data_IF_248429849986
#
_entry.id   IF_248429849986
#
_cell.length_a   1.000
_cell.length_b   1.000
_cell.length_c   1.000
_cell.angle_alpha   90.00
_cell.angle_beta   90.00
_cell.angle_gamma   90.00
#
_symmetry.space_group_name_H-M   'P 1'
#
loop_
_entity.id
_entity.type
_entity.pdbx_description
1 polymer ?
#
# COMPACT_ATOMS: atom_id res chain seq x y z
N UNK A 1 18.78 -16.81 -1.88
CA UNK A 1 17.12 -15.43 -2.60
C UNK A 1 17.48 -14.57 -1.74
N UNK A 2 17.45 -13.13 -2.01
CA UNK A 2 17.45 -12.07 -0.92
C UNK A 2 16.34 -11.70 -0.56
N UNK A 3 16.50 -11.42 0.46
CA UNK A 3 15.22 -11.42 1.29
C UNK A 3 14.71 -10.19 1.71
N UNK A 4 13.28 -9.90 1.79
CA UNK A 4 13.13 -8.00 1.62
C UNK A 4 13.71 -8.19 3.33
N UNK A 5 14.39 -6.58 3.70
CA UNK A 5 14.64 -5.44 4.39
C UNK A 5 13.73 -5.95 5.78
N UNK A 6 14.16 -6.18 6.88
CA UNK A 6 13.22 -6.16 7.73
C UNK A 6 13.20 -4.84 8.40
N UNK A 7 11.86 -4.15 8.66
CA UNK A 7 10.88 -3.31 8.76
C UNK A 7 10.19 -2.72 7.53
N UNK A 8 9.66 -3.80 6.73
CA UNK A 8 9.62 -3.27 5.17
C UNK A 8 8.07 -3.16 5.24
N UNK A 9 7.38 -2.23 4.65
CA UNK A 9 5.81 -2.28 4.89
C UNK A 9 4.95 -1.66 3.12
N UNK A 10 3.97 -2.46 3.15
CA UNK A 10 3.42 -2.17 1.63
C UNK A 10 2.02 -1.35 2.07
N UNK A 11 1.78 -0.27 1.72
CA UNK A 11 0.45 0.24 2.11
C UNK A 11 -0.53 1.22 1.09
N UNK A 12 -1.59 0.38 1.23
CA UNK A 12 -2.72 0.36 0.19
C UNK A 12 -3.96 1.57 0.52
N UNK A 13 -3.88 2.20 -0.34
CA UNK A 13 -5.21 3.19 -0.44
C UNK A 13 -6.46 2.57 -1.32
N UNK A 14 -7.40 1.53 -0.61
CA UNK A 14 -8.90 1.03 -0.85
C UNK A 14 -9.86 1.45 -0.13
N UNK A 15 -10.64 2.38 -0.44
CA UNK A 15 -11.67 2.85 0.17
C UNK A 15 -12.52 3.19 -1.22
N UNK A 16 -14.50 3.44 -0.51
CA UNK A 16 -14.67 3.82 -1.50
C UNK A 16 -15.93 2.65 -2.45
N UNK A 17 -15.57 3.22 -3.61
CA UNK A 17 -16.08 2.12 -4.38
C UNK A 17 -15.58 0.61 -4.64
N UNK A 18 -16.80 -0.37 -4.32
CA UNK A 18 -16.61 -1.69 -5.02
C UNK A 18 -15.18 -2.32 -5.94
N UNK A 19 -15.30 -1.51 -6.70
CA UNK A 19 -13.92 -1.59 -7.73
C UNK A 19 -12.68 -1.42 -6.92
N UNK A 20 -12.40 -0.48 -6.76
CA UNK A 20 -11.02 -0.44 -5.92
C UNK A 20 -10.72 -1.21 -5.06
N UNK A 21 -11.82 -2.19 -4.09
CA UNK A 21 -11.69 -3.06 -3.33
C UNK A 21 -11.64 -4.25 -4.13
N UNK A 22 -11.61 -4.09 -5.16
CA UNK A 22 -11.52 -5.03 -6.01
C UNK A 22 -10.06 -5.27 -6.65
N UNK A 23 -9.95 -4.06 -7.47
CA UNK A 23 -7.87 -4.02 -7.70
C UNK A 23 -7.61 -4.14 -6.82
N UNK A 24 -7.68 -3.54 -5.16
CA UNK A 24 -6.68 -3.88 -4.12
C UNK A 24 -6.50 -5.65 -3.86
N UNK A 25 -7.94 -6.01 -4.20
CA UNK A 25 -7.86 -7.30 -4.19
C UNK A 25 -6.61 -8.63 -4.96
N UNK A 26 -7.18 -7.82 -6.41
CA UNK A 26 -6.15 -8.21 -7.41
C UNK A 26 -5.10 -8.23 -7.00
N UNK A 27 -4.16 -6.81 -6.80
CA UNK A 27 -2.90 -6.98 -6.27
C UNK A 27 -2.38 -7.44 -5.39
N UNK A 28 -2.49 -7.56 -4.42
CA UNK A 28 -2.49 -8.82 -3.42
C UNK A 28 -2.59 -9.78 -3.31
N UNK A 29 -4.05 -10.51 -4.86
CA UNK A 29 -3.42 -12.02 -5.29
C UNK A 29 -2.02 -11.88 -6.20
N UNK A 30 -1.75 -10.66 -6.95
CA UNK A 30 -0.53 -10.51 -7.75
C UNK A 30 0.62 -10.67 -7.24
N UNK A 31 0.76 -10.63 -5.53
CA UNK A 31 1.55 -10.09 -4.87
C UNK A 31 1.54 -11.67 -4.38
N UNK A 32 1.02 -12.34 -4.09
CA UNK A 32 1.30 -13.60 -3.42
C UNK A 32 1.72 -14.80 -4.57
N UNK A 33 1.83 -14.31 -5.91
CA UNK A 33 2.07 -14.98 -6.96
C UNK A 33 3.46 -14.72 -7.09
N UNK A 34 4.09 -13.83 -6.90
CA UNK A 34 5.84 -13.02 -6.11
C UNK A 34 6.40 -13.98 -5.62
N UNK A 35 5.71 -14.10 -4.60
CA UNK A 35 6.29 -14.52 -3.63
C UNK A 35 5.93 -15.94 -2.61
N UNK A 36 6.78 -15.91 -1.88
CA UNK A 36 6.50 -17.47 -0.62
C UNK A 36 5.38 -16.52 0.31
N UNK A 37 5.20 -17.15 1.61
CA UNK A 37 5.20 -16.63 2.94
C UNK A 37 6.44 -16.10 3.43
N UNK A 38 7.32 -16.89 3.44
CA UNK A 38 8.47 -17.01 3.95
C UNK A 38 9.45 -15.56 3.94
N UNK A 39 9.33 -15.27 2.32
CA UNK A 39 9.82 -13.86 1.71
C UNK A 39 8.62 -12.65 2.62
N UNK A 40 7.37 -12.85 2.52
CA UNK A 40 6.49 -11.86 3.27
C UNK A 40 6.65 -12.01 4.78
N UNK A 41 7.18 -12.62 5.41
CA UNK A 41 6.86 -13.11 6.87
C UNK A 41 6.79 -11.45 7.63
N UNK A 42 7.80 -10.65 7.42
CA UNK A 42 8.34 -9.85 7.93
C UNK A 42 7.95 -8.60 7.39
N UNK A 43 6.77 -8.55 6.36
CA UNK A 43 6.76 -7.43 5.79
C UNK A 43 5.33 -7.02 6.09
N UNK A 44 5.20 -5.91 6.69
CA UNK A 44 3.68 -5.38 6.95
C UNK A 44 3.21 -4.99 5.53
N UNK A 45 1.23 -5.53 5.39
CA UNK A 45 1.00 -4.89 4.43
C UNK A 45 -0.44 -4.49 5.26
N UNK A 46 -0.56 -3.33 4.86
CA UNK A 46 -1.49 -2.19 5.96
C UNK A 46 -2.60 -1.38 4.35
N UNK A 47 -3.65 -1.84 5.16
CA UNK A 47 -4.93 -1.56 3.45
C UNK A 47 -5.82 -0.23 4.57
N UNK A 48 -5.34 0.88 3.74
CA UNK A 48 -6.41 1.76 4.27
C UNK A 48 -7.98 2.04 3.92
N UNK A 49 -8.62 1.45 4.28
CA UNK A 49 -10.49 1.20 3.76
C UNK A 49 -11.65 1.48 4.93
N UNK A 50 -12.77 1.54 4.33
CA UNK A 50 -13.53 1.94 4.90
C UNK A 50 -14.88 0.74 4.89
N UNK A 51 -14.05 -0.54 4.17
CA UNK A 51 -14.61 -1.55 4.16
C UNK A 51 -13.75 -2.90 4.68
N UNK A 52 -13.36 -3.13 5.68
CA UNK A 52 -12.61 -4.16 6.32
C UNK A 52 -12.99 -5.19 5.98
N UNK A 53 -14.76 -5.53 6.22
CA UNK A 53 -14.98 -6.71 5.65
C UNK A 53 -14.81 -7.27 4.40
N UNK A 54 -14.65 -6.38 3.58
CA UNK A 54 -14.77 -6.69 2.11
C UNK A 54 -13.89 -8.07 1.79
N UNK A 55 -12.66 -8.15 2.43
CA UNK A 55 -11.24 -8.26 2.87
C UNK A 55 -11.31 -9.73 3.60
N UNK A 56 -12.79 -10.13 3.95
CA UNK A 56 -12.97 -11.40 4.50
C UNK A 56 -12.73 -12.45 3.81
N UNK A 57 -13.62 -12.32 2.56
CA UNK A 57 -13.24 -12.92 1.50
C UNK A 57 -11.54 -13.75 1.11
N UNK A 58 -10.82 -12.92 2.08
CA UNK A 58 -9.40 -13.56 1.61
C UNK A 58 -8.65 -14.35 2.86
N UNK A 59 -9.99 -14.54 4.10
CA UNK A 59 -9.44 -15.62 4.84
C UNK A 59 -8.52 -16.82 4.54
N UNK A 60 -8.63 -17.24 3.24
CA UNK A 60 -8.14 -18.68 2.91
C UNK A 60 -6.27 -17.85 2.29
N UNK A 61 -6.48 -16.41 2.30
CA UNK A 61 -5.10 -16.06 2.11
C UNK A 61 -4.08 -16.17 2.85
N UNK A 62 -2.91 -16.06 2.62
CA UNK A 62 -2.03 -16.45 3.56
C UNK A 62 -1.32 -14.98 4.24
N UNK A 63 -1.42 -14.08 4.10
CA UNK A 63 -1.39 -12.66 4.18
C UNK A 63 -1.45 -11.94 5.05
N UNK A 64 -0.41 -11.71 6.19
CA UNK A 64 -1.05 -10.93 7.59
C UNK A 64 -1.71 -9.28 6.87
N UNK A 65 -2.62 -9.33 6.62
CA UNK A 65 -3.46 -8.34 5.91
C UNK A 65 -3.56 -7.20 7.49
N UNK A 66 -2.69 -6.56 7.56
CA UNK A 66 -3.51 -5.18 8.38
C UNK A 66 -4.14 -3.50 8.12
N UNK A 67 -5.64 -3.89 8.78
CA UNK A 67 -6.66 -2.82 8.55
C UNK A 67 -6.32 -1.59 9.11
N UNK A 68 -6.00 -0.31 8.15
CA UNK A 68 -6.82 1.21 8.79
C UNK A 68 -7.89 1.64 8.58
N UNK A 69 -9.03 1.47 9.46
CA UNK A 69 -10.13 1.92 9.13
C UNK A 69 -10.42 3.19 8.55
N UNK A 70 -10.74 3.81 7.57
CA UNK A 70 -10.66 5.04 7.23
C UNK A 70 -12.76 5.77 6.93
N UNK A 71 -13.23 6.55 7.67
CA UNK A 71 -14.82 6.81 7.22
C UNK A 71 -14.60 7.95 6.49
N UNK A 72 -15.96 8.74 6.21
CA UNK A 72 -16.26 9.46 5.13
C UNK A 72 -16.09 11.43 6.19
N UNK A 73 -15.88 10.86 7.30
CA UNK A 73 -15.20 12.28 8.16
C UNK A 73 -13.70 12.71 8.29
N UNK A 74 -12.94 11.27 8.35
CA UNK A 74 -11.58 10.97 8.39
C UNK A 74 -10.94 11.68 7.30
N UNK A 75 -11.33 11.51 5.72
CA UNK A 75 -11.33 11.44 4.56
C UNK A 75 -11.98 12.76 4.33
N UNK A 76 -12.88 13.39 5.12
CA UNK A 76 -12.90 15.03 4.77
C UNK A 76 -11.91 16.02 4.93
N UNK A 77 -11.15 15.89 6.48
CA UNK A 77 -10.36 15.93 7.03
C UNK A 77 -9.21 16.01 6.53
N UNK A 78 -8.89 14.71 5.68
CA UNK A 78 -7.69 14.92 5.39
C UNK A 78 -7.62 15.27 3.83
N UNK A 79 -8.92 15.67 2.95
CA UNK A 79 -8.98 16.77 1.58
C UNK A 79 -8.63 17.86 2.00
N UNK A 80 -8.82 18.61 3.53
CA UNK A 80 -8.76 19.89 4.25
C UNK A 80 -9.42 20.70 3.56
N UNK A 81 -9.52 21.90 3.76
CA UNK A 81 -10.26 22.98 3.52
C UNK A 81 -10.97 23.47 1.79
N UNK A 82 -9.51 23.38 1.39
CA UNK A 82 -9.93 22.95 -0.38
C UNK A 82 -10.75 21.93 -1.18
N UNK A 83 -10.97 20.57 0.20
CA UNK A 83 -11.36 19.87 -0.89
C UNK A 83 -10.50 18.98 -2.03
N UNK A 84 -9.21 18.80 -1.40
CA UNK A 84 -8.21 18.30 -2.67
C UNK A 84 -7.69 16.56 -2.49
N UNK A 85 -9.03 16.04 -3.27
CA UNK A 85 -8.55 14.19 -2.96
C UNK A 85 -7.21 14.14 -3.05
N UNK A 86 -6.07 14.54 -4.03
CA UNK A 86 -4.86 14.06 -3.69
C UNK A 86 -4.29 13.88 -2.23
N UNK A 87 -4.63 15.38 -1.56
CA UNK A 87 -3.99 15.08 -0.44
C UNK A 87 -3.98 13.93 0.46
N UNK A 88 -5.20 13.11 0.73
CA UNK A 88 -5.34 12.18 0.89
C UNK A 88 -4.18 11.02 0.77
N UNK A 89 -3.87 10.53 -0.19
CA UNK A 89 -2.54 9.84 0.15
C UNK A 89 -1.31 10.22 0.79
N UNK A 90 -1.04 11.80 0.86
CA UNK A 90 -0.08 12.46 1.24
C UNK A 90 -0.24 12.53 3.21
N UNK A 91 -1.61 12.18 3.64
CA UNK A 91 -2.28 12.11 5.42
C UNK A 91 -2.05 10.62 5.73
N UNK A 92 -2.27 9.98 4.23
CA UNK A 92 -2.10 8.57 4.64
C UNK A 92 -0.62 7.86 4.96
N UNK A 93 0.18 8.53 3.96
CA UNK A 93 1.32 8.31 4.04
C UNK A 93 1.64 8.61 6.09
N UNK A 94 1.18 9.99 6.29
CA UNK A 94 2.13 10.94 7.37
C UNK A 94 1.51 10.11 8.67
N UNK A 95 0.12 9.40 8.42
CA UNK A 95 -0.88 8.89 9.48
C UNK A 95 0.10 6.82 9.78
N UNK A 96 0.78 6.85 8.55
CA UNK A 96 1.11 5.59 8.75
C UNK A 96 2.43 5.45 9.64
N UNK A 97 3.48 6.75 8.74
CA UNK A 97 4.81 6.47 8.92
C UNK A 97 5.10 7.18 10.42
N UNK A 98 3.95 7.67 11.08
CA UNK A 98 4.36 8.31 12.36
C UNK A 98 4.38 7.72 13.45
N UNK A 99 5.76 7.83 13.69
CA UNK A 99 6.66 7.29 14.98
C UNK A 99 7.10 5.54 14.43
N UNK A 100 7.32 5.61 12.94
CA UNK A 100 8.05 4.50 12.62
C UNK A 100 9.39 4.54 11.58
N UNK A 101 10.14 3.59 11.74
CA UNK A 101 11.28 3.86 11.31
C UNK A 101 11.53 2.36 9.88
N UNK A 102 11.87 2.32 9.11
CA UNK A 102 11.62 1.58 7.89
C UNK A 102 11.58 2.00 6.34
N UNK A 103 11.35 0.66 5.48
CA UNK A 103 11.14 1.24 4.24
C UNK A 103 9.74 1.04 3.58
N UNK A 104 9.05 1.87 3.20
CA UNK A 104 6.99 1.90 3.08
C UNK A 104 7.43 2.08 1.16
N UNK A 105 6.61 1.42 0.99
CA UNK A 105 6.27 1.32 -0.40
C UNK A 105 4.74 1.69 -0.42
N UNK A 106 4.43 3.21 -0.96
CA UNK A 106 2.88 3.02 -1.06
C UNK A 106 2.23 3.14 -2.10
N UNK A 107 0.97 2.37 -2.54
CA UNK A 107 0.42 2.18 -3.93
C UNK A 107 -1.24 1.98 -3.26
N UNK A 108 -1.17 2.64 -4.77
CA UNK A 108 -2.36 2.91 -5.54
C UNK A 108 -3.28 1.20 -5.55
N UNK A 109 -4.83 1.40 -5.67
CA UNK A 109 -5.21 -0.11 -6.63
C UNK A 109 -5.03 -0.56 -7.53
N UNK A 110 -5.05 0.09 -8.80
CA UNK A 110 -4.74 -0.05 -9.61
C UNK A 110 -3.66 -0.29 -10.52
N UNK A 111 -2.94 -1.61 -9.57
CA UNK A 111 -1.20 -2.25 -9.95
C UNK A 111 -1.51 -3.22 -9.74
N UNK A 112 -0.67 -4.04 -10.38
CA UNK A 112 -0.34 -5.42 -10.35
C UNK A 112 1.07 -5.74 -10.25
N UNK A 113 1.65 -6.83 -9.81
CA UNK A 113 3.12 -7.23 -9.57
C UNK A 113 3.66 -8.35 -10.44
N UNK A 114 4.17 -7.80 -11.21
CA UNK A 114 5.00 -8.79 -12.29
C UNK A 114 5.94 -8.94 -11.98
N UNK A 115 6.57 -8.96 -11.39
CA UNK A 115 8.01 -9.41 -10.51
C UNK A 115 7.73 -9.34 -8.92
N UNK A 116 8.80 -10.05 -8.02
CA UNK A 116 8.85 -9.70 -6.58
C UNK A 116 9.78 -8.38 -6.54
N UNK A 117 8.83 -7.65 -5.46
CA UNK A 117 9.45 -6.40 -5.05
C UNK A 117 10.43 -6.04 -4.25
N UNK A 118 11.59 -7.32 -3.81
CA UNK A 118 12.60 -7.32 -3.06
C UNK A 118 13.45 -5.98 -3.67
N UNK A 119 14.16 -6.23 -4.60
CA UNK A 119 14.62 -5.07 -5.48
C UNK A 119 14.54 -4.13 -5.29
N UNK A 120 12.85 -3.26 -5.47
CA UNK A 120 12.26 -1.57 -4.96
C UNK A 120 12.65 -1.71 -3.27
N UNK A 121 12.42 -2.53 -2.22
CA UNK A 121 12.60 -2.58 -1.14
C UNK A 121 14.06 -2.17 -0.66
N UNK A 122 15.17 -2.84 -1.00
CA UNK A 122 16.58 -3.24 -1.27
C UNK A 122 17.09 -1.78 -1.74
N UNK A 123 16.41 -1.07 -2.81
CA UNK A 123 16.87 0.30 -3.50
C UNK A 123 16.55 1.60 -2.37
N UNK A 124 15.14 1.31 -1.58
CA UNK A 124 14.23 1.76 -0.62
C UNK A 124 15.20 2.07 0.60
N UNK A 125 15.81 0.73 0.74
CA UNK A 125 16.52 0.80 2.46
C UNK A 125 18.43 1.69 2.29
N UNK A 126 18.50 1.03 0.38
CA UNK A 126 19.46 2.18 0.32
C UNK A 126 19.80 3.74 0.22
N UNK A 127 18.48 4.28 0.15
CA UNK A 127 17.85 5.72 0.15
C UNK A 127 17.24 6.37 -0.98
N UNK A 128 16.87 5.36 -1.57
CA UNK A 128 16.71 5.43 -3.54
C UNK A 128 14.73 5.72 -3.37
N UNK A 129 13.93 6.87 -3.52
CA UNK A 129 13.24 7.28 -3.24
C UNK A 129 12.42 6.71 -4.63
N UNK A 130 11.28 6.00 -4.78
CA UNK A 130 10.56 5.69 -5.59
C UNK A 130 9.11 6.94 -5.74
N UNK A 131 9.20 8.24 -6.05
CA UNK A 131 7.75 8.96 -6.93
C UNK A 131 8.91 10.22 -7.00
N UNK A 132 10.36 10.43 -6.96
CA UNK A 132 10.54 11.39 -8.12
C UNK A 132 10.81 11.55 -9.87
N UNK A 133 10.50 10.71 -10.07
CA UNK A 133 10.89 10.95 -11.62
C UNK A 133 9.43 11.47 -12.39
N UNK A 134 10.22 12.47 -13.39
CA UNK A 134 9.09 12.87 -13.94
C UNK A 134 8.45 12.09 -14.76
N UNK A 135 7.12 12.15 -14.24
CA UNK A 135 6.38 11.19 -15.37
C UNK A 135 5.76 11.30 -16.57
N UNK A 136 6.10 12.48 -17.07
CA UNK A 136 6.44 13.03 -18.85
C UNK A 136 6.37 14.54 -19.48
N UNK A 137 6.49 15.20 -20.05
CA UNK A 137 6.34 16.45 -20.45
C UNK A 137 5.44 16.07 -21.54
N UNK A 138 3.81 17.04 -20.61
CA UNK A 138 2.73 16.95 -21.64
C UNK A 138 2.99 18.52 -22.71
N UNK A 139 2.95 17.64 -23.93
CA UNK A 139 3.13 18.44 -25.31
C UNK A 139 1.70 19.10 -25.70
#
# INVERSE_FOLDING_TARGET
MSKIPSNSAIVFQAYGQTGILQECAFALLTLCRQHTREELADVEICIYTDNPAFFRSFKDCWLDLRFREVNPELIRKWRGEIDFLHRVKIEILKDFVAGRVGQVLYLDTDIYFTRPVTGIFEDIADGIIYMHIMEGLVH
#
